data_IF_569709531419
#
_entry.id   IF_569709531419
#
_cell.length_a   1.000
_cell.length_b   1.000
_cell.length_c   1.000
_cell.angle_alpha   90.00
_cell.angle_beta   90.00
_cell.angle_gamma   90.00
#
_symmetry.space_group_name_H-M   'P 1'
#
loop_
_entity.id
_entity.type
_entity.pdbx_description
1 polymer ?
#
# COMPACT_ATOMS: atom_id res chain seq x y z
N UNK A 1 1.89 22.34 12.46
CA UNK A 1 1.54 23.58 11.89
C UNK A 1 1.47 23.39 10.13
N UNK A 2 0.90 24.56 9.69
CA UNK A 2 0.29 24.76 8.53
C UNK A 2 1.29 24.16 7.11
N UNK A 3 1.87 23.49 6.32
CA UNK A 3 3.02 23.14 5.93
C UNK A 3 3.77 21.53 6.52
N UNK A 4 3.18 21.34 7.39
CA UNK A 4 4.24 20.40 8.02
C UNK A 4 3.60 18.60 7.62
N UNK A 5 4.57 17.86 7.67
CA UNK A 5 3.98 16.66 7.35
C UNK A 5 3.00 16.05 8.42
N UNK A 6 1.67 15.45 7.96
CA UNK A 6 1.14 15.23 9.04
C UNK A 6 0.53 13.84 9.27
N UNK A 7 0.96 12.71 10.03
CA UNK A 7 1.04 11.44 9.57
C UNK A 7 -0.66 11.08 10.32
N UNK A 8 -1.34 9.89 9.83
CA UNK A 8 -2.62 9.45 10.15
C UNK A 8 -2.10 8.42 10.51
N UNK A 9 -2.58 7.28 11.39
CA UNK A 9 -2.52 6.15 11.48
C UNK A 9 -4.15 5.38 11.97
N UNK A 10 -4.22 4.37 10.91
CA UNK A 10 -5.76 3.31 11.43
C UNK A 10 -4.78 1.85 12.43
N UNK A 11 -5.51 1.57 13.10
CA UNK A 11 -5.58 0.55 13.77
C UNK A 11 -6.51 -0.81 13.36
N UNK A 12 -5.86 -1.68 13.93
CA UNK A 12 -7.38 -2.86 14.15
C UNK A 12 -7.24 -3.13 12.71
N UNK A 13 -6.60 -3.04 11.47
CA UNK A 13 -7.27 -3.56 10.26
C UNK A 13 -6.43 -4.35 9.36
N UNK A 14 -5.97 -5.01 10.56
CA UNK A 14 -5.37 -6.49 9.90
C UNK A 14 -6.41 -7.38 9.87
N UNK A 15 -7.66 -7.48 9.76
CA UNK A 15 -8.75 -8.55 9.79
C UNK A 15 -9.77 -8.53 8.83
N UNK A 16 -9.75 -8.99 7.12
CA UNK A 16 -10.24 -8.71 6.21
C UNK A 16 -10.26 -7.41 5.73
N UNK A 17 -9.62 -6.08 5.93
CA UNK A 17 -9.59 -5.10 5.07
C UNK A 17 -8.28 -5.17 3.89
N UNK A 18 -7.68 -5.96 3.92
CA UNK A 18 -6.92 -5.94 2.63
C UNK A 18 -6.95 -7.16 1.73
N UNK A 19 -8.23 -7.94 1.58
CA UNK A 19 -8.63 -8.80 1.07
C UNK A 19 -10.31 -8.00 -0.08
N UNK A 20 -10.56 -7.67 1.41
CA UNK A 20 -11.88 -6.92 0.57
C UNK A 20 -11.87 -5.43 -0.19
N UNK A 21 -10.94 -5.28 -0.48
CA UNK A 21 -10.74 -3.82 -1.09
C UNK A 21 -11.00 -3.78 -2.30
N UNK A 22 -11.89 -2.41 -2.47
CA UNK A 22 -12.15 -2.44 -4.25
C UNK A 22 -10.90 -1.51 -4.64
N UNK A 23 -11.61 -1.35 -6.03
CA UNK A 23 -10.87 0.03 -6.88
C UNK A 23 -11.08 1.33 -7.01
N UNK A 24 -11.87 1.80 -5.87
CA UNK A 24 -12.65 2.92 -6.07
C UNK A 24 -11.83 3.57 -6.61
N UNK A 25 -12.22 4.89 -7.54
CA UNK A 25 -11.59 5.77 -8.52
C UNK A 25 -10.43 5.44 -8.47
N UNK A 26 -9.92 4.01 -9.56
CA UNK A 26 -8.87 3.26 -9.56
C UNK A 26 -7.42 3.40 -8.25
N UNK A 27 -7.91 3.75 -7.21
CA UNK A 27 -6.59 3.87 -6.12
C UNK A 27 -6.79 2.04 -6.33
N UNK A 28 -5.80 1.45 -6.63
CA UNK A 28 -5.05 -0.02 -6.10
C UNK A 28 -4.63 0.08 -4.95
N UNK A 29 -3.54 -1.34 -4.82
CA UNK A 29 -3.07 -1.76 -3.23
C UNK A 29 -2.19 -0.82 -3.29
N UNK A 30 -2.20 -0.47 -2.05
CA UNK A 30 -0.98 0.11 -0.94
C UNK A 30 -0.09 -0.52 -1.11
N UNK A 31 1.18 0.25 -0.50
CA UNK A 31 2.31 -0.21 -0.18
C UNK A 31 2.33 -1.21 1.05
N UNK A 32 3.17 -2.36 1.25
CA UNK A 32 2.76 -2.89 2.46
C UNK A 32 4.47 -3.28 3.21
N UNK A 33 4.22 -3.16 3.74
CA UNK A 33 5.84 -3.36 4.92
C UNK A 33 6.09 -4.44 5.30
N UNK A 34 6.60 -5.08 6.05
CA UNK A 34 6.71 -6.23 7.03
C UNK A 34 8.01 -5.80 7.54
N UNK A 35 7.61 -5.51 9.03
CA UNK A 35 8.81 -4.57 9.81
C UNK A 35 8.82 -5.88 10.94
N UNK A 36 10.26 -5.76 11.27
CA UNK A 36 10.41 -7.07 12.28
C UNK A 36 11.50 -6.76 13.58
N UNK A 37 11.12 -7.07 14.48
CA UNK A 37 11.74 -6.32 15.88
C UNK A 37 12.99 -7.30 16.49
N UNK A 38 14.00 -7.09 16.71
CA UNK A 38 14.90 -7.95 17.72
C UNK A 38 14.58 -7.76 18.98
N UNK A 39 14.97 -9.18 20.23
CA UNK A 39 14.87 -9.12 21.31
C UNK A 39 15.81 -8.64 21.89
N UNK A 40 16.82 -7.86 21.59
CA UNK A 40 17.86 -7.25 21.88
C UNK A 40 17.53 -5.90 21.34
N UNK A 41 16.74 -5.27 21.02
CA UNK A 41 16.05 -3.99 20.63
C UNK A 41 16.44 -3.75 19.12
N UNK A 42 16.07 -2.88 18.71
CA UNK A 42 16.21 -2.47 17.32
C UNK A 42 14.65 -3.19 16.43
N UNK A 43 15.05 -2.39 14.89
CA UNK A 43 13.93 -2.65 14.15
C UNK A 43 14.56 -2.81 12.68
N UNK A 44 14.00 -3.55 11.57
CA UNK A 44 14.26 -3.30 10.37
C UNK A 44 13.12 -3.51 9.74
N UNK A 45 13.13 -3.20 8.13
CA UNK A 45 12.18 -3.97 6.90
C UNK A 45 12.71 -4.85 6.79
N UNK A 46 12.20 -5.93 6.66
CA UNK A 46 12.20 -7.32 6.10
C UNK A 46 11.78 -7.71 4.99
N UNK A 47 10.66 -6.97 4.30
CA UNK A 47 10.15 -6.72 3.44
C UNK A 47 8.78 -5.84 2.99
N UNK A 48 9.12 -4.94 1.47
CA UNK A 48 8.47 -4.27 1.07
C UNK A 48 7.55 -4.45 -0.22
N UNK A 49 6.25 -4.82 -0.03
CA UNK A 49 5.93 -4.75 -1.39
C UNK A 49 4.91 -4.03 -1.86
N UNK A 50 5.43 -3.98 -2.90
CA UNK A 50 4.86 -2.60 -4.29
C UNK A 50 3.50 -2.79 -4.00
N UNK A 51 2.76 -0.78 -3.69
CA UNK A 51 1.60 -1.22 -4.22
C UNK A 51 1.34 -0.96 -5.45
N UNK A 52 -0.13 -1.37 -6.02
CA UNK A 52 0.07 -0.48 -7.65
C UNK A 52 -0.05 0.43 -8.07
N UNK A 53 0.70 0.75 -9.64
CA UNK A 53 0.79 2.00 -10.20
C UNK A 53 -0.24 1.79 -11.34
N UNK A 54 -0.43 3.87 -11.41
CA UNK A 54 -1.78 3.73 -12.18
C UNK A 54 -1.74 2.64 -13.65
N UNK A 55 -0.95 2.39 -14.11
CA UNK A 55 -0.56 1.49 -15.42
C UNK A 55 -1.06 -0.36 -15.15
N UNK A 56 -0.90 -0.75 -13.72
CA UNK A 56 -1.05 -1.43 -13.10
C UNK A 56 -2.73 -2.08 -12.79
N UNK A 57 -3.15 -0.80 -13.00
CA UNK A 57 -4.95 -0.28 -12.54
C UNK A 57 -5.58 0.10 -13.66
N UNK A 58 -4.79 0.11 -14.78
CA UNK A 58 -5.37 0.14 -15.98
C UNK A 58 -5.21 -1.06 -16.29
N UNK A 59 -4.20 -1.67 -16.50
CA UNK A 59 -4.55 -3.23 -17.13
C UNK A 59 -5.80 -4.08 -16.67
N UNK A 60 -6.16 -3.93 -14.91
CA UNK A 60 -7.26 -3.75 -14.36
C UNK A 60 -8.74 -4.04 -15.47
N UNK A 61 -8.48 -2.54 -15.76
CA UNK A 61 -9.81 -2.46 -16.85
C UNK A 61 -9.45 -2.63 -18.05
N UNK A 62 -8.62 -3.81 -18.31
CA UNK A 62 -8.56 -4.35 -19.96
C UNK A 62 -7.98 -2.99 -20.95
N UNK A 63 -7.05 -2.14 -20.29
CA UNK A 63 -6.39 -1.14 -21.19
C UNK A 63 -5.13 -1.77 -21.39
N UNK A 64 -4.91 -1.69 -23.06
CA UNK A 64 -3.69 -1.86 -23.60
C UNK A 64 -2.72 -0.49 -23.32
N UNK A 65 -1.82 -0.42 -21.87
CA UNK A 65 -1.13 0.44 -21.47
C UNK A 65 0.38 0.52 -22.14
N UNK A 66 1.03 -0.41 -23.49
CA UNK A 66 1.66 -0.07 -24.13
C UNK A 66 1.49 0.53 -25.19
N UNK A 67 0.32 0.73 -25.37
CA UNK A 67 -0.47 1.66 -26.50
C UNK A 67 -1.06 2.76 -26.90
N UNK A 68 -0.71 2.66 -25.51
CA UNK A 68 -1.06 4.79 -24.47
C UNK A 68 -0.37 5.43 -24.50
#
# INVERSE_FOLDING_TARGET
KSGEKYYLAAFLVGAYQETLGDLHNLFGDTHVVHVRHYDEGGWWIEEVVKGDTANRVLEYMEYDVAEL
#
